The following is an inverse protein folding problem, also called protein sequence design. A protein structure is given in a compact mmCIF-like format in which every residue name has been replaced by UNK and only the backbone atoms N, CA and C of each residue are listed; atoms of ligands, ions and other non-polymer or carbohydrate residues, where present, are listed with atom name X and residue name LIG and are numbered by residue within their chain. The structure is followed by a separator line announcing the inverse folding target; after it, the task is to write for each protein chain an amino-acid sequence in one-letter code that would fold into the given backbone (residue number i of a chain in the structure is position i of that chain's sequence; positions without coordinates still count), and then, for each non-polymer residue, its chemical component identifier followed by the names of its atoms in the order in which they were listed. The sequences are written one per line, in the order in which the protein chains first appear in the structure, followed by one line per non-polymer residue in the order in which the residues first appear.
data_IF_746846468395
#
_entry.id   IF_746846468395
#
_cell.length_a   1.000
_cell.length_b   1.000
_cell.length_c   1.000
_cell.angle_alpha   90.00
_cell.angle_beta   90.00
_cell.angle_gamma   90.00
#
_symmetry.space_group_name_H-M   'P 1'
#
loop_
_entity.id
_entity.type
_entity.pdbx_description
1 polymer ?
#
# COMPACT_ATOMS: atom_id res chain seq x y z
N UNK A 1 -20.77 6.19 -20.26
CA UNK A 1 -20.03 5.54 -20.85
C UNK A 1 -18.91 5.05 -20.46
N UNK A 2 -18.06 5.10 -19.40
CA UNK A 2 -16.70 4.73 -18.59
C UNK A 2 -16.79 3.56 -17.79
N UNK A 3 -18.39 3.31 -17.02
CA UNK A 3 -18.68 2.01 -16.52
C UNK A 3 -18.20 0.84 -16.99
N UNK A 4 -18.65 0.29 -18.09
CA UNK A 4 -18.38 -0.53 -18.63
C UNK A 4 -16.81 -1.22 -19.05
N UNK A 5 -16.06 -0.05 -19.48
CA UNK A 5 -14.80 -0.14 -19.83
C UNK A 5 -13.77 -0.39 -18.20
N UNK A 6 -13.97 0.40 -17.62
CA UNK A 6 -13.59 0.28 -15.79
C UNK A 6 -14.42 -1.08 -15.23
N UNK A 7 -15.54 -1.72 -15.52
CA UNK A 7 -15.51 -3.23 -14.88
C UNK A 7 -15.22 -4.21 -15.65
N UNK A 8 -14.82 -4.14 -16.68
CA UNK A 8 -14.50 -5.16 -17.63
C UNK A 8 -12.77 -5.32 -17.47
N UNK A 9 -11.84 -4.19 -17.70
CA UNK A 9 -10.57 -4.08 -17.63
C UNK A 9 -10.17 -4.67 -15.93
N UNK A 10 -11.25 -4.12 -14.94
CA UNK A 10 -11.10 -4.72 -13.26
C UNK A 10 -11.08 -5.81 -13.33
N UNK A 11 -12.45 -6.32 -13.96
CA UNK A 11 -12.31 -7.73 -14.05
C UNK A 11 -11.38 -8.89 -14.42
N UNK A 12 -10.65 -8.54 -15.68
CA UNK A 12 -9.71 -9.08 -16.50
C UNK A 12 -8.42 -9.18 -15.64
N UNK A 13 -8.42 -7.68 -15.20
CA UNK A 13 -7.01 -7.84 -13.99
C UNK A 13 -7.26 -8.73 -13.00
N UNK A 14 -8.53 -9.00 -12.38
CA UNK A 14 -8.47 -9.81 -11.01
C UNK A 14 -8.78 -11.21 -11.39
N UNK A 15 -8.55 -11.67 -12.49
CA UNK A 15 -8.52 -13.00 -12.95
C UNK A 15 -7.14 -13.33 -13.41
N UNK A 16 -5.97 -12.19 -13.94
CA UNK A 16 -4.72 -12.41 -13.67
C UNK A 16 -3.88 -12.71 -12.05
N UNK A 17 -4.55 -11.34 -11.35
CA UNK A 17 -4.29 -11.87 -9.81
C UNK A 17 -4.90 -12.70 -9.29
N UNK A 18 -5.78 -13.48 -9.52
CA UNK A 18 -6.50 -14.49 -9.02
C UNK A 18 -5.14 -15.90 -8.56
N UNK A 19 -5.16 -15.93 -10.40
CA UNK A 19 -4.61 -16.72 -10.97
C UNK A 19 -3.14 -16.73 -10.44
N UNK A 20 -2.65 -15.49 -10.18
CA UNK A 20 -1.24 -15.32 -9.71
C UNK A 20 -1.29 -15.97 -8.17
N UNK A 21 -2.03 -15.37 -7.14
CA UNK A 21 -1.77 -15.48 -5.65
C UNK A 21 -2.33 -17.12 -5.64
N UNK A 22 -3.25 -17.77 -6.76
CA UNK A 22 -3.56 -19.58 -6.44
C UNK A 22 -2.60 -20.26 -6.49
N UNK A 23 -1.07 -19.69 -7.88
CA UNK A 23 -0.08 -20.28 -7.83
C UNK A 23 0.98 -20.13 -7.06
N UNK A 24 0.77 -18.48 -6.68
CA UNK A 24 1.80 -18.02 -5.75
C UNK A 24 1.55 -18.81 -4.07
N UNK A 25 0.27 -19.35 -3.88
CA UNK A 25 0.11 -19.92 -2.11
C UNK A 25 -0.37 -20.58 -2.03
N UNK A 26 -0.82 -21.80 -3.09
CA UNK A 26 -1.07 -23.24 -3.15
C UNK A 26 -0.30 -23.65 -2.19
N UNK A 27 -0.93 -24.82 -0.90
CA UNK A 27 -0.34 -25.66 0.06
C UNK A 27 1.16 -26.56 -0.55
N UNK A 28 2.30 -26.29 0.20
CA UNK A 28 3.22 -26.28 -0.26
C UNK A 28 4.15 -25.60 -1.36
N UNK A 29 3.46 -25.06 -1.56
CA UNK A 29 4.77 -23.85 -2.56
C UNK A 29 5.43 -22.83 -1.74
N UNK A 30 6.26 -22.17 -2.24
CA UNK A 30 7.63 -21.60 -1.70
C UNK A 30 7.36 -19.98 -2.41
N UNK A 31 6.04 -19.94 -3.39
CA UNK A 31 5.86 -18.19 -4.20
C UNK A 31 5.65 -19.10 -5.35
N UNK A 32 6.09 -17.98 -6.54
CA UNK A 32 5.68 -18.21 -7.90
C UNK A 32 7.86 -18.38 -8.59
N UNK A 33 7.60 -20.07 -9.32
CA UNK A 33 9.17 -19.40 -9.74
C UNK A 33 8.97 -18.53 -11.18
N UNK A 34 10.33 -18.33 -11.53
CA UNK A 34 10.62 -17.55 -12.09
C UNK A 34 9.46 -17.55 -13.96
N UNK A 35 9.61 -19.05 -14.33
CA UNK A 35 9.01 -18.93 -15.42
C UNK A 35 7.56 -18.36 -15.35
N UNK A 36 7.02 -18.54 -14.35
CA UNK A 36 5.60 -18.63 -13.24
C UNK A 36 5.66 -16.77 -13.29
N UNK A 37 6.48 -16.68 -13.07
CA UNK A 37 6.46 -14.43 -12.82
C UNK A 37 6.47 -14.57 -13.93
N UNK A 38 7.79 -15.09 -14.90
CA UNK A 38 7.51 -14.09 -16.60
C UNK A 38 6.57 -14.27 -17.15
N UNK A 39 6.07 -15.52 -17.11
CA UNK A 39 4.12 -16.12 -17.20
C UNK A 39 3.20 -14.61 -17.28
N UNK A 40 2.93 -14.37 -15.56
CA UNK A 40 2.25 -13.53 -15.20
C UNK A 40 2.63 -12.21 -15.80
N UNK A 41 3.92 -11.46 -15.72
CA UNK A 41 4.28 -10.26 -16.16
C UNK A 41 4.03 -10.17 -17.36
N UNK A 42 3.87 -10.83 -18.59
CA UNK A 42 3.59 -10.85 -19.96
C UNK A 42 1.97 -10.49 -19.86
N UNK A 43 1.59 -11.69 -19.18
CA UNK A 43 -0.10 -11.55 -19.11
C UNK A 43 -0.45 -10.17 -18.62
N UNK A 44 0.14 -9.20 -17.63
CA UNK A 44 -0.24 -8.36 -16.90
C UNK A 44 0.13 -7.03 -18.16
N UNK A 45 1.45 -7.17 -18.48
CA UNK A 45 1.79 -6.14 -19.70
C UNK A 45 0.59 -6.24 -20.88
N UNK A 46 0.52 -7.35 -21.56
CA UNK A 46 -0.76 -7.65 -22.36
C UNK A 46 -1.56 -6.97 -22.17
N UNK A 47 -2.41 -7.22 -21.13
CA UNK A 47 -3.58 -6.53 -20.64
C UNK A 47 -3.41 -4.93 -20.81
N UNK A 48 -2.04 -4.58 -19.47
CA UNK A 48 -2.09 -2.95 -19.34
C UNK A 48 -2.31 -2.15 -20.88
N UNK A 49 -1.58 -2.98 -21.52
CA UNK A 49 -0.89 -2.14 -23.20
C UNK A 49 -2.48 -2.30 -23.79
N UNK A 50 -3.36 -3.32 -23.74
CA UNK A 50 -4.24 -3.33 -24.48
C UNK A 50 -5.84 -2.56 -23.60
N UNK A 51 -5.18 -1.98 -22.78
CA UNK A 51 -5.93 -0.92 -22.25
C UNK A 51 -7.00 -0.20 -22.98
N UNK A 52 -8.54 0.63 -23.09
CA UNK A 52 -8.66 1.42 -23.89
C UNK A 52 -8.17 2.60 -23.38
N UNK A 53 -8.42 3.75 -24.32
CA UNK A 53 -7.32 4.73 -24.37
C UNK A 53 -7.84 5.64 -22.89
N UNK A 54 -9.14 5.17 -22.90
CA UNK A 54 -10.03 6.43 -21.61
C UNK A 54 -9.68 5.81 -20.43
N UNK A 55 -9.01 4.51 -20.42
CA UNK A 55 -8.46 3.98 -19.07
C UNK A 55 -6.52 3.75 -19.08
N UNK A 56 -6.27 4.11 -19.91
CA UNK A 56 -4.98 4.68 -20.32
C UNK A 56 -4.12 5.59 -19.26
N UNK A 57 -3.06 5.56 -18.96
CA UNK A 57 -2.37 6.90 -17.40
C UNK A 57 -2.81 7.63 -17.63
N UNK A 58 -2.73 8.16 -19.14
CA UNK A 58 -2.72 9.70 -19.72
C UNK A 58 -4.16 9.97 -19.50
N UNK A 59 -5.00 9.71 -19.32
CA UNK A 59 -6.47 9.81 -18.67
C UNK A 59 -6.87 9.69 -17.48
N UNK A 60 -6.85 9.11 -16.74
CA UNK A 60 -7.17 8.57 -15.59
C UNK A 60 -7.24 9.94 -14.55
N UNK A 61 -8.81 10.02 -14.20
CA UNK A 61 -9.12 11.04 -13.53
C UNK A 61 -10.02 10.45 -12.50
N UNK A 62 -10.87 9.16 -12.77
CA UNK A 62 -11.55 9.25 -12.20
C UNK A 62 -11.12 8.30 -10.74
N UNK A 63 -11.41 7.98 -9.44
CA UNK A 63 -11.53 7.44 -8.25
C UNK A 63 -10.91 5.99 -8.49
N UNK A 64 -11.73 5.18 -9.94
CA UNK A 64 -11.32 3.59 -9.71
C UNK A 64 -11.00 3.82 -11.20
N UNK A 65 -10.59 4.48 -12.05
CA UNK A 65 -9.36 4.57 -12.76
C UNK A 65 -8.06 4.28 -11.66
N UNK A 66 -7.65 5.60 -10.98
CA UNK A 66 -6.52 5.54 -9.74
C UNK A 66 -5.95 4.35 -9.07
N UNK A 67 -7.03 3.28 -8.43
CA UNK A 67 -6.80 2.19 -8.21
C UNK A 67 -6.56 1.03 -8.76
N UNK A 68 -7.18 1.03 -9.85
CA UNK A 68 -7.12 -0.03 -10.74
C UNK A 68 -5.05 0.36 -11.14
N UNK A 69 -4.50 1.60 -11.64
CA UNK A 69 -3.22 1.73 -11.42
C UNK A 69 -2.63 1.31 -10.41
N UNK A 70 -3.04 1.87 -9.09
CA UNK A 70 -2.51 1.53 -8.35
C UNK A 70 -1.98 0.06 -7.93
N UNK A 71 -3.03 -0.61 -8.12
CA UNK A 71 -2.87 -1.84 -7.79
C UNK A 71 -1.52 -2.66 -8.65
N UNK A 72 -1.98 -2.34 -10.41
CA UNK A 72 -0.62 -2.59 -11.22
C UNK A 72 0.62 -2.58 -10.68
N UNK A 73 0.77 -1.51 -10.10
CA UNK A 73 2.15 -0.60 -9.83
C UNK A 73 2.48 -1.37 -8.45
N UNK A 74 1.57 -2.01 -7.66
CA UNK A 74 2.30 -2.92 -6.48
C UNK A 74 2.48 -4.31 -6.94
N UNK A 75 2.20 -5.08 -8.13
CA UNK A 75 1.94 -6.14 -8.58
C UNK A 75 3.31 -5.93 -9.57
N UNK A 76 3.95 -4.89 -10.48
CA UNK A 76 5.07 -5.24 -10.83
C UNK A 76 6.45 -5.49 -10.44
N UNK A 77 6.86 -5.80 -9.06
CA UNK A 77 7.97 -5.58 -8.71
C UNK A 77 8.25 -6.72 -7.95
N UNK A 78 6.36 -7.51 -7.75
CA UNK A 78 5.88 -9.15 -7.51
C UNK A 78 6.63 -10.05 -8.61
N UNK A 79 6.52 -9.21 -9.91
CA UNK A 79 6.78 -10.06 -11.17
C UNK A 79 7.79 -10.46 -11.74
N UNK A 80 8.55 -9.23 -11.28
CA UNK A 80 10.15 -9.23 -11.51
C UNK A 80 11.01 -9.78 -10.81
N UNK A 81 11.76 -11.06 -10.92
CA UNK A 81 12.41 -11.74 -10.13
C UNK A 81 14.12 -11.35 -11.69
N UNK A 82 14.85 -10.83 -9.79
CA UNK A 82 15.95 -10.30 -10.13
C UNK A 82 17.17 -11.78 -11.00
N UNK A 83 17.61 -11.24 -12.39
CA UNK A 83 18.73 -11.64 -12.53
C UNK A 83 19.92 -11.15 -12.52
N UNK A 84 20.85 -11.17 -11.63
CA UNK A 84 22.42 -11.13 -11.44
C UNK A 84 23.43 -11.25 -12.81
N UNK A 85 22.62 -12.33 -13.11
CA UNK A 85 23.38 -13.32 -14.17
C UNK A 85 22.88 -12.50 -15.87
N UNK A 86 22.29 -11.76 -16.29
CA UNK A 86 21.82 -11.41 -17.49
C UNK A 86 22.38 -10.14 -18.02
N UNK A 87 23.64 -10.35 -18.62
CA UNK A 87 24.48 -8.79 -19.77
C UNK A 87 22.96 -7.80 -19.95
N UNK A 88 22.16 -8.23 -20.45
CA UNK A 88 20.95 -7.63 -21.08
C UNK A 88 20.70 -6.00 -20.14
N UNK A 89 20.47 -5.61 -20.83
CA UNK A 89 19.75 -3.84 -20.40
C UNK A 89 18.54 -3.67 -19.38
N UNK A 90 18.19 -4.77 -18.68
CA UNK A 90 17.34 -5.08 -17.57
C UNK A 90 17.16 -4.08 -16.89
N UNK A 91 16.31 -3.21 -16.55
CA UNK A 91 16.45 -2.65 -14.77
C UNK A 91 16.55 -3.47 -13.97
N UNK A 92 17.70 -3.14 -13.12
CA UNK A 92 17.78 -3.85 -12.05
C UNK A 92 16.23 -3.95 -10.97
N UNK A 93 16.48 -5.33 -10.00
CA UNK A 93 15.08 -5.23 -9.30
C UNK A 93 14.64 -4.72 -8.37
N UNK A 94 15.75 -3.70 -7.41
CA UNK A 94 15.92 -2.45 -7.19
C UNK A 94 15.38 -0.91 -8.07
N UNK A 95 15.85 -0.60 -8.94
CA UNK A 95 14.99 -0.25 -9.71
C UNK A 95 13.98 0.31 -10.73
N UNK A 96 13.25 -1.18 -10.63
CA UNK A 96 11.74 -1.40 -10.88
C UNK A 96 10.97 -1.71 -9.42
N UNK A 97 11.64 -1.58 -8.20
CA UNK A 97 10.89 -1.27 -7.05
C UNK A 97 10.49 -0.03 -6.71
N UNK A 98 11.75 0.81 -6.89
CA UNK A 98 11.96 2.49 -6.62
C UNK A 98 11.07 3.13 -8.11
N UNK A 99 10.90 2.75 -9.14
CA UNK A 99 9.67 2.72 -10.15
C UNK A 99 8.08 2.43 -9.41
N UNK A 100 8.46 1.52 -9.14
CA UNK A 100 6.73 1.43 -8.48
C UNK A 100 6.45 2.07 -7.58
N UNK A 101 7.92 2.30 -6.41
CA UNK A 101 7.29 3.36 -5.78
C UNK A 101 6.71 4.87 -6.11
N UNK A 102 7.60 5.21 -6.46
CA UNK A 102 7.87 6.70 -7.69
C UNK A 102 6.27 6.92 -7.71
N UNK A 103 5.78 5.66 -8.61
CA UNK A 103 4.46 5.56 -9.25
C UNK A 103 3.36 5.50 -8.53
N UNK A 104 3.24 4.54 -7.46
CA UNK A 104 2.18 4.72 -6.43
C UNK A 104 2.58 6.08 -5.98
N UNK A 105 3.39 6.20 -5.34
CA UNK A 105 3.21 8.07 -4.52
C UNK A 105 2.81 8.91 -5.15
N UNK A 106 2.83 9.15 -6.52
CA UNK A 106 2.41 10.17 -7.99
C UNK A 106 0.91 10.11 -7.91
N UNK A 107 0.09 8.91 -7.62
CA UNK A 107 -0.87 8.24 -7.77
C UNK A 107 -1.71 8.48 -6.77
N UNK A 108 -1.27 8.67 -5.61
CA UNK A 108 -1.54 8.79 -4.28
C UNK A 108 -1.84 10.44 -3.37
N UNK A 109 -1.02 10.99 -4.71
CA UNK A 109 -0.48 12.59 -3.97
C UNK A 109 -1.61 12.76 -5.17
N UNK A 110 -1.98 12.57 -6.52
CA UNK A 110 -2.68 12.83 -7.39
C UNK A 110 -4.61 12.89 -7.12
N UNK A 111 -4.62 11.64 -6.45
CA UNK A 111 -5.53 11.22 -5.63
C UNK A 111 -6.53 12.73 -4.99
N UNK A 112 -5.70 12.37 -4.15
CA UNK A 112 -6.07 13.51 -2.83
C UNK A 112 -6.20 15.14 -2.83
N UNK A 113 -5.19 15.59 -4.12
CA UNK A 113 -5.37 16.73 -4.62
C UNK A 113 -6.73 16.64 -5.23
N UNK A 114 -7.45 15.66 -6.10
CA UNK A 114 -8.19 16.05 -6.87
C UNK A 114 -9.54 15.69 -6.14
N UNK A 115 -9.51 14.75 -5.03
CA UNK A 115 -11.05 13.91 -4.31
C UNK A 115 -10.60 14.06 -2.84
N UNK A 116 -9.69 15.35 -2.55
CA UNK A 116 -10.07 15.60 -0.76
C UNK A 116 -9.79 14.12 -0.17
N UNK A 117 -9.72 14.59 0.62
CA UNK A 117 -10.06 14.07 2.47
C UNK A 117 -11.28 12.61 2.68
N UNK A 118 -12.27 13.86 2.19
CA UNK A 118 -13.53 13.77 3.02
C UNK A 118 -13.95 12.16 2.55
N UNK A 119 -14.36 11.92 1.28
CA UNK A 119 -14.71 10.84 0.70
C UNK A 119 -14.06 9.56 1.36
N UNK A 120 -15.04 8.61 2.03
CA UNK A 120 -14.94 7.48 2.82
C UNK A 120 -14.23 6.39 1.19
N UNK A 121 -13.05 5.71 1.26
CA UNK A 121 -12.29 5.07 0.72
C UNK A 121 -11.61 4.23 1.30
N UNK A 122 -12.30 2.69 1.61
CA UNK A 122 -11.30 1.68 2.54
C UNK A 122 -10.59 1.24 1.45
N UNK A 123 -10.57 1.51 0.26
CA UNK A 123 -9.23 0.50 -0.73
C UNK A 123 -7.89 1.69 -0.74
N UNK A 124 -8.09 3.21 -0.85
CA UNK A 124 -7.07 4.06 -0.38
C UNK A 124 -6.38 3.60 0.61
N UNK A 125 -7.10 3.25 2.09
CA UNK A 125 -6.74 2.60 3.01
C UNK A 125 -5.09 2.11 3.23
N UNK A 126 -5.19 1.02 1.73
CA UNK A 126 -4.32 -0.09 1.90
C UNK A 126 -2.98 0.29 1.28
N UNK A 127 -3.32 1.06 0.10
CA UNK A 127 -2.09 2.22 0.12
C UNK A 127 -1.36 3.34 0.63
N UNK A 128 -2.39 3.86 1.18
CA UNK A 128 -1.61 4.84 2.53
C UNK A 128 -0.68 3.78 3.47
N UNK A 129 -1.08 2.96 4.17
CA UNK A 129 -1.02 2.03 4.97
C UNK A 129 1.06 1.77 4.03
N UNK A 130 0.81 0.94 2.87
CA UNK A 130 1.75 0.70 2.32
C UNK A 130 2.83 1.80 2.14
N UNK A 131 2.47 2.78 1.48
CA UNK A 131 3.71 3.92 1.26
C UNK A 131 4.11 4.62 2.89
N UNK A 132 2.89 4.52 3.77
CA UNK A 132 3.64 5.19 5.15
C UNK A 132 4.42 4.54 6.36
N UNK A 133 4.37 3.23 6.09
CA UNK A 133 5.28 1.96 7.04
C UNK A 133 6.72 2.11 5.96
N UNK A 134 6.34 2.15 4.97
CA UNK A 134 7.53 2.05 3.74
C UNK A 134 8.67 3.07 4.08
N UNK A 135 8.14 4.33 3.67
CA UNK A 135 8.34 6.03 4.34
C UNK A 135 9.36 6.29 5.55
N UNK A 136 8.67 5.36 6.58
CA UNK A 136 9.27 5.15 7.78
C UNK A 136 10.37 4.41 7.88
N UNK A 137 10.03 3.17 7.47
CA UNK A 137 11.59 2.57 7.22
C UNK A 137 12.82 3.11 6.62
N UNK A 138 12.41 4.47 5.34
CA UNK A 138 13.60 4.62 4.86
C UNK A 138 14.01 5.67 5.60
N UNK A 139 13.39 6.59 6.70
CA UNK A 139 13.55 7.47 7.56
C UNK A 139 15.00 7.18 8.57
N UNK A 140 14.43 5.59 8.73
CA UNK A 140 15.29 4.95 9.68
C UNK A 140 16.29 4.31 8.97
N UNK A 141 16.57 3.87 8.16
CA UNK A 141 17.52 3.12 7.35
C UNK A 141 18.04 4.24 6.55
N UNK A 142 17.86 5.62 6.68
CA UNK A 142 18.76 6.67 6.51
C UNK A 142 18.95 8.24 6.96
N UNK A 143 19.45 8.27 7.81
CA UNK A 143 19.41 9.30 8.95
C UNK A 143 19.51 10.74 8.36
N UNK A 144 20.71 10.73 7.16
CA UNK A 144 21.05 11.78 6.96
C UNK A 144 20.47 12.17 5.79
N UNK A 145 19.50 11.66 5.43
CA UNK A 145 19.38 11.51 4.04
C UNK A 145 18.71 12.88 3.27
N UNK A 146 18.92 13.04 2.00
CA UNK A 146 18.48 14.46 1.50
C UNK A 146 16.93 14.55 1.28
N UNK A 147 16.94 13.27 1.04
CA UNK A 147 15.55 12.74 0.94
C UNK A 147 13.97 12.66 2.23
N UNK A 148 14.57 13.08 3.39
CA UNK A 148 13.78 12.67 4.09
C UNK A 148 12.88 13.90 4.43
N UNK A 149 12.92 14.91 3.79
CA UNK A 149 11.88 16.39 3.94
C UNK A 149 10.46 15.57 2.61
N UNK A 150 11.18 14.86 1.53
CA UNK A 150 10.18 14.17 0.63
C UNK A 150 9.46 13.07 1.40
N UNK A 151 10.06 12.08 1.88
CA UNK A 151 9.19 11.03 2.71
C UNK A 151 8.52 11.51 3.91
N UNK A 152 8.95 12.40 4.41
CA UNK A 152 7.98 13.47 5.58
C UNK A 152 6.63 13.76 5.45
N UNK A 153 6.65 14.03 3.89
CA UNK A 153 5.67 15.32 3.01
C UNK A 153 4.51 13.88 2.93
N UNK A 154 4.92 12.86 2.35
CA UNK A 154 4.11 11.45 1.86
C UNK A 154 3.51 10.67 3.25
N UNK A 155 4.72 10.94 4.48
CA UNK A 155 3.77 10.42 6.03
C UNK A 155 3.02 11.54 6.22
N UNK A 156 2.81 12.65 5.63
CA UNK A 156 1.75 13.71 6.41
C UNK A 156 0.84 13.26 5.43
N UNK A 157 0.77 13.06 4.01
CA UNK A 157 -0.14 12.55 3.31
C UNK A 157 -0.89 11.65 4.02
N UNK A 158 -0.40 10.24 4.64
CA UNK A 158 -0.67 9.21 4.69
C UNK A 158 -1.31 9.38 6.24
N UNK A 159 -0.90 10.37 7.13
CA UNK A 159 -1.31 10.26 8.14
C UNK A 159 -2.64 11.01 8.52
N UNK A 160 -2.93 12.05 7.15
CA UNK A 160 -3.90 12.78 7.59
C UNK A 160 -4.76 12.00 7.05
N UNK A 161 -4.90 11.31 5.34
CA UNK A 161 -6.03 9.92 4.96
C UNK A 161 -6.49 9.51 5.83
N UNK A 162 -5.13 8.68 6.71
CA UNK A 162 -5.55 7.74 7.53
C UNK A 162 -6.65 8.11 8.96
N UNK A 163 -6.32 9.53 9.45
CA UNK A 163 -6.46 10.33 10.22
C UNK A 163 -8.18 10.04 9.98
N UNK A 164 -8.66 11.11 8.77
CA UNK A 164 -10.10 11.27 8.14
C UNK A 164 -11.01 9.51 8.14
N UNK A 165 -10.06 8.79 7.18
CA UNK A 165 -10.60 7.48 7.50
C UNK A 165 -10.92 6.85 9.13
N UNK A 166 -10.45 7.43 9.81
CA UNK A 166 -10.39 7.16 11.07
C UNK A 166 -11.53 7.61 11.79
N UNK A 167 -12.29 8.75 11.15
CA UNK A 167 -13.27 9.10 11.69
C UNK A 167 -14.33 8.13 11.41
N UNK A 168 -14.37 7.17 10.32
CA UNK A 168 -15.22 6.44 9.65
C UNK A 168 -15.28 5.03 9.93
N UNK A 169 -14.33 4.36 10.64
CA UNK A 169 -13.85 3.02 10.69
C UNK A 169 -12.54 2.88 11.36
N UNK A 170 -12.86 2.13 12.29
CA UNK A 170 -11.59 1.95 13.70
C UNK A 170 -10.37 1.17 12.86
N UNK A 171 -10.48 0.52 11.74
CA UNK A 171 -9.62 0.22 11.07
C UNK A 171 -8.02 0.92 10.42
N UNK A 172 -8.74 2.38 10.16
CA UNK A 172 -7.59 3.51 9.72
C UNK A 172 -6.97 4.44 10.87
N UNK A 173 -7.64 4.10 11.70
CA UNK A 173 -6.91 4.73 13.38
C UNK A 173 -6.08 3.59 14.02
N UNK A 174 -6.29 2.94 13.68
CA UNK A 174 -5.41 1.62 14.90
C UNK A 174 -4.11 1.56 13.87
N UNK A 175 -4.50 1.59 12.08
CA UNK A 175 -3.28 1.41 11.60
C UNK A 175 -2.43 3.32 11.62
N UNK A 176 -2.96 4.32 11.66
CA UNK A 176 -2.47 5.92 11.93
C UNK A 176 -1.93 5.65 13.34
N UNK A 177 -2.62 5.24 14.03
CA UNK A 177 -1.60 4.88 15.61
C UNK A 177 -0.33 4.48 15.59
N UNK A 178 -0.68 2.99 14.99
CA UNK A 178 0.56 2.04 14.65
C UNK A 178 1.57 2.99 14.11
N UNK A 179 1.75 3.46 13.11
CA UNK A 179 2.38 4.13 12.39
C UNK A 179 2.96 5.39 12.90
N UNK A 180 1.97 6.36 13.55
CA UNK A 180 2.94 6.83 14.94
C UNK A 180 3.86 5.96 16.08
N UNK A 181 3.48 5.39 16.29
CA UNK A 181 4.05 4.10 17.05
C UNK A 181 5.48 4.02 16.64
N UNK A 182 5.62 3.85 15.36
CA UNK A 182 6.73 3.26 14.90
C UNK A 182 7.57 4.72 13.75
N UNK A 183 7.06 5.77 13.98
CA UNK A 183 7.95 7.34 13.75
C UNK A 183 9.12 7.07 15.10
N UNK A 184 9.87 8.10 14.57
CA UNK A 184 10.96 8.92 15.75
C UNK A 184 10.48 9.65 16.27
N UNK A 185 11.14 9.89 17.43
CA UNK A 185 9.96 10.96 18.92
C UNK A 185 10.28 12.38 17.89
N UNK A 186 10.86 12.61 17.09
CA UNK A 186 11.06 13.82 16.42
C UNK A 186 9.75 13.82 15.04
N UNK A 187 9.85 12.76 14.56
CA UNK A 187 8.73 13.07 13.45
C UNK A 187 7.14 13.18 14.53
N UNK A 188 7.05 12.16 15.24
CA UNK A 188 6.03 12.25 16.13
C UNK A 188 5.63 13.98 16.77
N UNK A 189 6.75 14.45 17.08
CA UNK A 189 6.38 15.74 17.52
C UNK A 189 5.87 16.74 16.06
N UNK A 190 6.82 16.23 15.30
CA UNK A 190 6.60 17.15 13.35
C UNK A 190 4.87 17.00 13.62
N UNK A 191 4.07 15.39 13.68
CA UNK A 191 2.97 15.74 12.81
C UNK A 191 2.23 15.50 13.94
N UNK A 192 2.49 16.32 15.21
CA UNK A 192 1.77 15.37 16.77
C UNK A 192 0.05 16.60 16.17
N UNK A 193 0.09 17.50 15.57
CA UNK A 193 -0.91 18.46 15.67
C UNK A 193 -2.30 17.49 14.88
N UNK A 194 -1.86 16.78 14.09
CA UNK A 194 -2.43 15.90 13.33
C UNK A 194 -2.65 14.55 13.53
N UNK A 195 -1.79 13.71 14.76
CA UNK A 195 -2.37 12.53 15.04
C UNK A 195 -2.61 12.91 16.25
N UNK A 196 -2.52 13.57 16.72
CA UNK A 196 -3.32 14.17 18.69
C UNK A 196 -4.45 13.62 18.58
N UNK A 197 -4.89 12.30 19.20
CA UNK A 197 -6.02 12.29 19.30
C UNK A 197 -7.07 12.78 20.52
N UNK A 198 -8.41 12.62 20.32
CA UNK A 198 -8.97 14.14 21.15
C UNK A 198 -9.57 13.65 22.64
N UNK A 199 -9.90 13.98 23.28
CA UNK A 199 -10.02 14.26 24.91
C UNK A 199 -11.17 12.77 25.39
N UNK A 200 -11.21 12.08 24.64
CA UNK A 200 -11.82 10.76 24.93
C UNK A 200 -10.95 9.35 24.34
N UNK A 201 -10.27 9.46 24.59
CA UNK A 201 -8.68 8.48 24.09
C UNK A 201 -9.15 7.03 24.20
N UNK A 202 -9.59 7.08 25.64
CA UNK A 202 -9.78 5.64 26.40
C UNK A 202 -11.27 4.78 26.32
N UNK A 203 -12.02 5.40 25.92
CA UNK A 203 -13.17 5.00 25.48
C UNK A 203 -13.01 4.74 24.14
N UNK A 204 -12.34 5.10 22.94
CA UNK A 204 -11.83 5.39 21.84
C UNK A 204 -11.04 3.78 21.81
N UNK A 205 -10.37 3.73 22.76
CA UNK A 205 -9.05 2.42 22.32
C UNK A 205 -10.00 1.19 22.87
N UNK A 206 -10.96 1.32 24.03
CA UNK A 206 -11.69 0.03 24.15
C UNK A 206 -12.67 -0.11 23.00
N UNK A 207 -13.58 0.85 22.16
CA UNK A 207 -14.47 0.46 21.38
C UNK A 207 -13.42 -0.14 20.11
N UNK A 208 -12.23 0.59 20.08
CA UNK A 208 -11.16 -0.29 19.11
C UNK A 208 -10.81 -2.10 18.55
N UNK A 209 -10.42 -2.13 20.36
CA UNK A 209 -9.87 -3.37 20.83
C UNK A 209 -10.93 -4.17 20.73
N UNK A 210 -12.22 -4.13 21.11
CA UNK A 210 -13.72 -4.62 21.13
C UNK A 210 -13.85 -5.14 19.91
N UNK A 211 -13.99 -4.32 18.50
CA UNK A 211 -14.40 -4.16 17.60
C UNK A 211 -13.46 -4.65 16.15
N UNK A 212 -12.60 -4.04 16.78
CA UNK A 212 -11.37 -4.41 15.57
C UNK A 212 -10.94 -5.58 15.19
N UNK A 213 -11.45 -6.58 14.37
CA UNK A 213 -10.76 -8.49 14.31
C UNK A 213 -10.39 -8.31 12.86
N UNK A 214 -9.40 -8.32 12.85
CA UNK A 214 -8.87 -8.08 11.79
C UNK A 214 -7.38 -9.34 11.10
N UNK A 215 -8.07 -10.01 9.98
CA UNK A 215 -6.55 -10.56 9.52
C UNK A 215 -5.61 -9.81 8.77
N UNK A 216 -5.60 -8.83 8.87
CA UNK A 216 -4.76 -7.66 7.71
C UNK A 216 -3.31 -8.23 8.33
N UNK A 217 -2.63 -8.43 7.56
CA UNK A 217 -0.76 -8.16 7.79
C UNK A 217 -0.64 -6.50 7.46
N UNK A 218 0.09 -6.04 8.59
CA UNK A 218 0.54 -4.61 8.42
C UNK A 218 2.28 -4.70 8.61
N UNK A 219 2.74 -3.60 7.87
CA UNK A 219 4.12 -3.84 7.38
C UNK A 219 4.92 -4.88 6.83
N UNK A 220 4.43 -5.42 5.74
CA UNK A 220 4.59 -6.50 4.95
C UNK A 220 4.97 -6.22 3.64
N UNK A 221 5.86 -5.77 3.11
CA UNK A 221 6.69 -5.52 1.83
C UNK A 221 6.97 -6.73 1.18
N UNK A 222 7.03 -8.04 1.31
CA UNK A 222 7.67 -8.87 0.52
C UNK A 222 6.83 -9.80 0.77
N UNK A 223 6.71 -10.90 -0.59
CA UNK A 223 5.76 -12.12 -0.31
C UNK A 223 6.21 -13.24 0.25
N UNK A 224 7.52 -12.87 0.95
CA UNK A 224 8.44 -13.98 1.45
C UNK A 224 8.74 -13.85 2.69
N UNK A 225 7.96 -12.95 3.37
CA UNK A 225 7.49 -12.50 5.10
C UNK A 225 6.10 -12.82 5.50
N UNK A 226 6.59 -13.50 6.51
CA UNK A 226 5.23 -14.47 6.89
C UNK A 226 4.41 -13.55 7.68
N UNK A 227 3.16 -13.71 7.70
CA UNK A 227 2.20 -12.28 7.94
C UNK A 227 1.40 -12.81 9.23
N UNK A 228 1.74 -13.64 9.70
CA UNK A 228 1.30 -14.30 11.53
C UNK A 228 1.89 -13.34 12.20
N UNK A 229 2.77 -12.72 12.31
CA UNK A 229 3.11 -12.02 13.46
C UNK A 229 2.80 -10.40 13.14
N UNK A 230 2.49 -10.34 12.01
CA UNK A 230 2.27 -8.73 11.30
C UNK A 230 0.38 -8.31 11.37
N UNK A 231 -0.55 -9.42 11.61
CA UNK A 231 -1.71 -9.87 11.83
C UNK A 231 -1.76 -8.29 12.53
N UNK A 232 -2.77 -7.75 12.26
CA UNK A 232 -3.42 -6.79 13.26
C UNK A 232 -3.93 -6.85 14.46
N UNK A 233 -4.78 -8.39 14.34
CA UNK A 233 -5.33 -8.81 15.38
C UNK A 233 -4.09 -9.43 16.72
N UNK A 234 -2.82 -10.19 16.28
CA UNK A 234 -2.06 -10.34 17.32
C UNK A 234 -1.17 -8.85 17.93
N UNK A 235 -1.29 -7.28 16.81
CA UNK A 235 -0.69 -6.26 17.00
C UNK A 235 -1.37 -6.15 18.18
N UNK A 236 -2.64 -5.86 18.04
CA UNK A 236 -3.72 -5.13 18.98
C UNK A 236 -3.54 -5.94 20.31
N UNK A 237 -3.23 -6.98 20.44
CA UNK A 237 -2.87 -7.61 21.62
C UNK A 237 -1.90 -6.96 22.60
N UNK A 238 -0.88 -6.68 21.63
CA UNK A 238 0.61 -6.31 22.28
C UNK A 238 0.37 -4.94 22.96
N UNK A 239 -0.25 -3.91 22.02
CA UNK A 239 -0.37 -2.64 21.87
C UNK A 239 -1.67 -2.37 23.28
N UNK A 240 -2.40 -3.42 23.72
CA UNK A 240 -3.62 -3.48 24.68
C UNK A 240 -2.99 -3.78 25.78
N UNK A 241 -1.41 -4.58 26.00
CA UNK A 241 -1.13 -5.22 26.79
C UNK A 241 0.28 -4.09 27.86
N UNK A 242 0.62 -3.40 27.29
CA UNK A 242 1.97 -2.41 27.35
C UNK A 242 1.58 -1.05 27.78
N UNK A 243 0.42 -1.02 28.07
CA UNK A 243 -0.26 0.69 28.52
C UNK A 243 -1.19 0.30 30.02
#
# INVERSE_FOLDING_TARGET
MWHGYTFKATAEFRVIFNDMAWQAFAEGRKGLSRKEQAHFQERLNTWYNNLPRQLSASEVLLPSHLKMHALIFILDPLSSSVDESSQDQTLSAAAVLALAEIKLETLMRLYYVHHGFDSHDVFMMQFLMFLGFMHIRSIATSPAGELNDAYRSTIYLVAKGLRTQGQNYYLAEVICRMMRDAMSSSDQKFLGPLLNVSVDDDVRKSLISRHTRSALPIDIFSINEGPEKQRLSNLIKVTVETT
#
